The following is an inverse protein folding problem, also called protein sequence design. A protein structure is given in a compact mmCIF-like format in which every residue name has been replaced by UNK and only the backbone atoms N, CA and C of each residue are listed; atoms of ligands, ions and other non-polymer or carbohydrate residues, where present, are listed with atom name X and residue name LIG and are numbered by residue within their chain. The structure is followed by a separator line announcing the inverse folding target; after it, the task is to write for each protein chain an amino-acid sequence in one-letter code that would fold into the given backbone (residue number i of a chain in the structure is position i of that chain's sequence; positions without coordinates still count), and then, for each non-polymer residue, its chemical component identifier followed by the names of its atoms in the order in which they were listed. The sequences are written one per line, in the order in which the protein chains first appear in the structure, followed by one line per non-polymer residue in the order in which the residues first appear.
data_IF_617631107929
#
_entry.id   IF_617631107929
#
_cell.length_a   1.000
_cell.length_b   1.000
_cell.length_c   1.000
_cell.angle_alpha   90.00
_cell.angle_beta   90.00
_cell.angle_gamma   90.00
#
_symmetry.space_group_name_H-M   'P 1'
#
loop_
_entity.id
_entity.type
_entity.pdbx_description
1 polymer ?
#
# COMPACT_ATOMS: atom_id res chain seq x y z
N UNK A 1 6.08 -13.11 -35.04
CA UNK A 1 6.09 -11.76 -34.40
C UNK A 1 6.28 -12.25 -32.65
N UNK A 2 6.82 -11.02 -32.60
CA UNK A 2 6.95 -11.10 -31.14
C UNK A 2 6.22 -11.59 -29.64
N UNK A 3 5.48 -12.53 -29.39
CA UNK A 3 4.68 -13.14 -28.26
C UNK A 3 4.31 -11.63 -27.50
N UNK A 4 3.13 -10.87 -27.94
CA UNK A 4 2.65 -10.27 -26.60
C UNK A 4 2.08 -10.67 -25.10
N UNK A 5 3.08 -9.96 -24.23
CA UNK A 5 2.52 -11.03 -23.27
C UNK A 5 2.12 -9.51 -22.18
N UNK A 6 1.50 -9.73 -20.93
CA UNK A 6 1.14 -9.10 -20.06
C UNK A 6 1.30 -9.65 -18.22
N UNK A 7 2.13 -8.82 -17.35
CA UNK A 7 1.52 -9.56 -16.14
C UNK A 7 0.23 -8.46 -15.55
N UNK A 8 -0.70 -9.33 -15.02
CA UNK A 8 -1.91 -8.69 -14.35
C UNK A 8 -1.92 -9.16 -12.72
N UNK A 9 -2.19 -7.77 -11.31
CA UNK A 9 -2.46 -8.32 -10.69
C UNK A 9 -3.96 -7.75 -9.65
N UNK A 10 -4.59 -8.92 -9.59
CA UNK A 10 -6.09 -8.47 -9.69
C UNK A 10 -6.46 -8.65 -7.97
N UNK A 11 -6.22 -7.51 -7.17
CA UNK A 11 -7.23 -7.31 -5.89
C UNK A 11 -8.47 -7.19 -5.99
N UNK A 12 -8.18 -6.92 -4.30
CA UNK A 12 -9.77 -6.66 -4.25
C UNK A 12 -10.82 -5.77 -4.47
N UNK A 13 -9.98 -4.47 -4.90
CA UNK A 13 -10.54 -3.62 -5.70
C UNK A 13 -10.40 -2.72 -6.52
N UNK A 14 -8.68 -2.76 -7.17
CA UNK A 14 -8.30 -2.52 -8.13
C UNK A 14 -7.57 -3.97 -9.76
N UNK A 15 -7.49 -3.64 -10.47
CA UNK A 15 -7.04 -4.52 -11.40
C UNK A 15 -5.16 -3.73 -11.84
N UNK A 16 -4.13 -4.40 -11.78
CA UNK A 16 -3.20 -3.22 -12.14
C UNK A 16 -2.20 -4.59 -13.52
N UNK A 17 -1.98 -3.71 -14.21
CA UNK A 17 -1.44 -4.21 -15.48
C UNK A 17 0.38 -3.96 -15.36
N UNK A 18 0.92 -4.65 -15.92
CA UNK A 18 2.17 -4.40 -16.31
C UNK A 18 2.63 -5.17 -17.61
N UNK A 19 2.34 -4.36 -18.87
CA UNK A 19 3.40 -4.86 -20.19
C UNK A 19 4.56 -3.99 -20.86
N UNK A 20 4.89 -4.69 -22.07
CA UNK A 20 5.92 -3.84 -22.36
C UNK A 20 5.70 -3.19 -23.83
N UNK A 21 6.12 -2.34 -24.60
CA UNK A 21 5.33 -1.78 -25.57
C UNK A 21 6.36 -0.74 -26.32
N UNK A 22 7.38 -1.32 -27.78
CA UNK A 22 8.63 -0.80 -28.53
C UNK A 22 9.84 -0.84 -27.03
N UNK A 23 9.87 -1.30 -26.63
CA UNK A 23 11.28 -1.28 -25.51
C UNK A 23 10.74 -0.90 -23.71
N UNK A 24 9.37 -0.26 -23.59
CA UNK A 24 9.34 0.53 -22.79
C UNK A 24 8.14 -0.17 -21.65
N UNK A 25 8.43 -0.25 -20.35
CA UNK A 25 7.61 -1.36 -19.68
C UNK A 25 6.06 0.45 -19.17
N UNK A 26 5.08 -0.57 -19.32
CA UNK A 26 3.66 0.19 -19.25
C UNK A 26 2.92 -0.35 -17.96
N UNK A 27 2.69 0.76 -17.48
CA UNK A 27 1.79 0.32 -15.95
C UNK A 27 0.22 1.10 -16.04
N UNK A 28 -0.43 0.10 -16.09
CA UNK A 28 -1.74 0.94 -15.78
C UNK A 28 -2.92 0.13 -14.72
N UNK A 29 -3.50 1.14 -14.06
CA UNK A 29 -4.15 0.24 -12.80
C UNK A 29 -5.76 0.95 -13.15
N UNK A 30 -6.71 -0.16 -12.95
CA UNK A 30 -8.04 0.24 -13.38
C UNK A 30 -9.43 -0.42 -11.91
N UNK A 31 -10.52 0.35 -11.56
CA UNK A 31 -11.25 -0.71 -10.85
C UNK A 31 -11.57 -1.31 -11.11
N UNK A 32 -11.93 -2.24 -10.35
CA UNK A 32 -12.62 -3.78 -10.49
C UNK A 32 -13.61 -3.96 -11.26
N UNK A 33 -14.34 -2.58 -10.86
CA UNK A 33 -15.54 -2.60 -12.05
C UNK A 33 -15.55 -2.52 -13.47
N UNK A 34 -14.20 -2.35 -13.78
CA UNK A 34 -13.67 -1.93 -15.06
C UNK A 34 -13.04 -3.62 -15.71
N UNK A 35 -13.41 -4.40 -14.99
CA UNK A 35 -12.84 -5.61 -15.62
C UNK A 35 -12.75 -6.53 -17.00
N UNK A 36 -14.10 -6.44 -17.47
CA UNK A 36 -14.43 -6.35 -18.72
C UNK A 36 -14.20 -5.53 -19.78
N UNK A 37 -13.89 -4.09 -19.61
CA UNK A 37 -13.54 -3.30 -20.58
C UNK A 37 -11.66 -3.83 -20.23
N UNK A 38 -11.31 -3.97 -19.50
CA UNK A 38 -9.45 -4.64 -19.71
C UNK A 38 -9.27 -5.96 -20.43
N UNK A 39 -10.28 -6.77 -20.40
CA UNK A 39 -10.75 -8.00 -20.48
C UNK A 39 -10.74 -7.88 -22.04
N UNK A 40 -11.61 -6.97 -22.75
CA UNK A 40 -11.65 -6.54 -24.06
C UNK A 40 -10.42 -5.63 -24.92
N UNK A 41 -9.97 -5.25 -24.10
CA UNK A 41 -8.72 -4.52 -24.32
C UNK A 41 -7.60 -5.27 -24.38
N UNK A 42 -7.28 -6.43 -23.40
CA UNK A 42 -6.38 -7.55 -23.65
C UNK A 42 -6.44 -8.47 -25.05
N UNK A 43 -7.92 -8.60 -25.36
CA UNK A 43 -8.24 -9.49 -26.72
C UNK A 43 -7.59 -8.67 -28.07
N UNK A 44 -8.18 -7.05 -27.81
CA UNK A 44 -8.07 -6.51 -29.18
C UNK A 44 -6.67 -5.74 -29.61
N UNK A 45 -5.86 -6.18 -27.86
CA UNK A 45 -4.26 -5.54 -28.44
C UNK A 45 -3.63 -7.10 -28.86
N UNK A 46 -4.40 -8.27 -28.96
CA UNK A 46 -3.62 -9.53 -29.21
C UNK A 46 -2.56 -10.19 -28.38
N UNK A 47 -3.13 -10.01 -27.07
CA UNK A 47 -1.93 -10.77 -26.46
C UNK A 47 -2.10 -12.10 -26.01
N UNK A 48 -1.17 -12.76 -26.44
CA UNK A 48 -1.25 -14.33 -26.12
C UNK A 48 -0.64 -14.77 -24.85
N UNK A 49 0.13 -14.33 -24.32
CA UNK A 49 0.55 -14.40 -22.82
C UNK A 49 -0.12 -13.70 -21.95
N UNK A 50 -0.97 -14.20 -20.64
CA UNK A 50 -0.93 -13.79 -19.52
C UNK A 50 -0.73 -15.00 -18.24
N UNK A 51 -0.23 -13.79 -17.67
CA UNK A 51 0.40 -13.91 -16.32
C UNK A 51 -0.08 -13.38 -15.02
N UNK A 52 -1.15 -13.65 -14.22
CA UNK A 52 -2.11 -13.20 -13.31
C UNK A 52 -1.44 -13.57 -11.85
N UNK A 53 -1.84 -12.60 -10.83
CA UNK A 53 -1.23 -12.67 -9.30
C UNK A 53 -2.61 -11.72 -8.95
N UNK A 54 -2.52 -11.73 -7.35
CA UNK A 54 -3.43 -10.98 -6.49
C UNK A 54 -4.46 -11.63 -6.03
N UNK A 55 -5.29 -11.31 -4.72
CA UNK A 55 -6.02 -12.59 -4.30
C UNK A 55 -7.59 -13.06 -5.83
N UNK A 56 -7.57 -12.28 -6.82
CA UNK A 56 -8.74 -12.71 -7.13
C UNK A 56 -8.06 -13.44 -8.69
N UNK A 57 -6.62 -14.15 -8.98
CA UNK A 57 -6.09 -14.55 -9.73
C UNK A 57 -6.70 -15.67 -10.23
N UNK A 58 -7.30 -16.43 -9.06
CA UNK A 58 -7.73 -17.79 -9.37
C UNK A 58 -8.77 -17.81 -9.89
N UNK A 59 -10.08 -17.00 -9.75
CA UNK A 59 -11.41 -16.79 -10.32
C UNK A 59 -11.32 -16.33 -11.81
N UNK A 60 -10.57 -15.32 -11.84
CA UNK A 60 -9.84 -14.92 -13.17
C UNK A 60 -9.36 -15.96 -14.50
N UNK A 61 -8.49 -16.27 -13.75
CA UNK A 61 -8.13 -17.93 -14.74
C UNK A 61 -9.01 -18.47 -15.03
N UNK A 62 -10.04 -19.37 -14.03
CA UNK A 62 -10.59 -20.25 -14.49
C UNK A 62 -12.03 -19.70 -15.44
N UNK A 63 -12.35 -18.55 -15.65
CA UNK A 63 -13.52 -17.67 -16.04
C UNK A 63 -12.60 -17.44 -17.71
N UNK A 64 -11.96 -16.84 -17.63
CA UNK A 64 -11.50 -16.18 -18.72
C UNK A 64 -10.03 -16.05 -19.81
N UNK A 65 -9.24 -17.20 -18.47
CA UNK A 65 -7.88 -17.04 -19.14
C UNK A 65 -6.95 -18.69 -18.33
N UNK A 66 -7.74 -19.79 -19.14
CA UNK A 66 -7.58 -21.05 -18.79
C UNK A 66 -6.16 -21.79 -19.07
N UNK A 67 -5.47 -21.12 -19.55
CA UNK A 67 -4.14 -21.53 -19.74
C UNK A 67 -2.99 -20.29 -19.06
N UNK A 68 -3.44 -19.54 -18.26
CA UNK A 68 -2.40 -18.47 -17.82
C UNK A 68 -2.18 -19.15 -16.39
N UNK A 69 -0.84 -18.64 -16.48
CA UNK A 69 0.32 -18.92 -15.48
C UNK A 69 -0.51 -18.13 -13.89
N UNK A 70 -0.06 -18.75 -13.31
CA UNK A 70 -0.79 -17.57 -11.56
C UNK A 70 0.92 -17.41 -10.66
N UNK A 71 1.44 -16.58 -10.15
CA UNK A 71 2.31 -16.54 -9.63
C UNK A 71 1.56 -16.26 -8.13
N UNK A 72 2.15 -16.33 -7.28
CA UNK A 72 1.46 -16.73 -5.96
C UNK A 72 1.61 -14.83 -5.59
N UNK A 73 0.73 -14.32 -4.81
CA UNK A 73 1.12 -12.39 -4.33
C UNK A 73 1.73 -12.35 -3.62
N UNK A 74 2.22 -12.89 -2.48
CA UNK A 74 3.30 -12.56 -1.74
C UNK A 74 4.73 -12.89 -2.68
N UNK A 75 4.80 -14.13 -3.44
CA UNK A 75 5.80 -13.83 -3.89
C UNK A 75 5.84 -12.63 -5.06
N UNK A 76 5.18 -12.65 -5.79
CA UNK A 76 5.06 -10.91 -6.84
C UNK A 76 5.17 -10.29 -6.24
N UNK A 77 5.11 -9.64 -4.84
CA UNK A 77 4.94 -8.89 -4.36
C UNK A 77 7.13 -8.47 -4.00
N UNK A 78 7.28 -9.10 -3.00
CA UNK A 78 8.57 -9.07 -3.11
C UNK A 78 9.64 -9.37 -4.54
N UNK A 79 9.36 -9.96 -5.26
CA UNK A 79 9.89 -9.97 -6.60
C UNK A 79 9.77 -8.47 -7.36
N UNK A 80 8.64 -7.96 -7.64
CA UNK A 80 8.65 -6.54 -8.34
C UNK A 80 9.59 -5.63 -7.33
N UNK A 81 8.92 -5.89 -6.39
CA UNK A 81 10.18 -4.80 -4.97
C UNK A 81 11.28 -5.16 -5.50
N UNK A 82 12.28 -6.06 -5.28
CA UNK A 82 13.18 -6.44 -5.61
C UNK A 82 14.07 -5.98 -7.26
N UNK A 83 12.87 -5.65 -8.14
CA UNK A 83 13.09 -5.30 -9.36
C UNK A 83 12.98 -3.94 -9.92
N UNK A 84 12.27 -2.98 -8.86
CA UNK A 84 11.67 -1.75 -8.90
C UNK A 84 12.85 -1.24 -8.24
N UNK A 85 13.71 -1.90 -6.93
CA UNK A 85 14.83 -1.18 -6.57
C UNK A 85 16.18 -1.37 -7.10
N UNK A 86 16.26 -2.20 -7.69
CA UNK A 86 17.26 -2.31 -8.74
C UNK A 86 17.19 -1.49 -10.12
N UNK A 87 15.83 -1.29 -10.69
CA UNK A 87 15.64 -0.32 -11.88
C UNK A 87 15.62 1.14 -11.42
N UNK A 88 16.15 1.46 -10.02
CA UNK A 88 16.14 2.93 -9.54
C UNK A 88 17.56 2.64 -8.53
N UNK A 89 18.39 1.71 -9.20
CA UNK A 89 19.58 2.33 -8.37
C UNK A 89 19.90 2.18 -6.89
N UNK A 90 18.86 1.27 -6.56
CA UNK A 90 18.79 1.26 -4.87
C UNK A 90 19.70 0.09 -4.55
N UNK A 91 21.31 0.20 -3.99
CA UNK A 91 22.03 -0.69 -3.64
C UNK A 91 21.77 -1.49 -2.33
N UNK A 92 22.28 -2.91 -2.28
CA UNK A 92 22.15 -2.61 -0.61
C UNK A 92 20.93 -3.12 -0.14
N UNK A 93 19.75 -3.61 -0.89
CA UNK A 93 18.82 -4.21 -0.86
C UNK A 93 18.92 -5.52 -0.37
N UNK A 94 19.86 -6.52 0.26
CA UNK A 94 20.12 -7.40 0.57
C UNK A 94 18.86 -8.37 1.00
N UNK A 95 18.86 -7.75 2.28
CA UNK A 95 17.63 -7.67 3.66
C UNK A 95 17.14 -6.69 4.05
N UNK A 96 15.87 -6.47 4.06
CA UNK A 96 15.08 -5.46 4.41
C UNK A 96 13.73 -6.02 4.90
N UNK A 97 12.88 -4.93 5.79
CA UNK A 97 11.24 -5.59 5.97
C UNK A 97 10.21 -4.78 4.54
N UNK A 98 9.96 -5.48 3.74
CA UNK A 98 8.40 -5.37 2.81
C UNK A 98 7.00 -4.84 3.54
N UNK A 99 6.52 -3.68 3.65
CA UNK A 99 5.43 -3.65 4.05
C UNK A 99 4.60 -3.25 2.54
N UNK A 100 3.58 -4.11 2.59
CA UNK A 100 2.69 -3.92 1.52
C UNK A 100 1.56 -3.45 1.88
N UNK A 101 0.91 -2.28 1.64
CA UNK A 101 -0.49 -1.42 2.08
C UNK A 101 -1.09 -0.85 1.39
N UNK A 102 -2.07 -2.30 0.69
CA UNK A 102 -3.36 -2.29 0.11
C UNK A 102 -4.59 -1.97 0.58
N UNK A 103 -5.58 -3.02 -0.02
CA UNK A 103 -6.66 -3.20 0.75
C UNK A 103 -6.52 -3.49 2.17
N UNK A 104 -5.71 -4.10 2.72
CA UNK A 104 -5.42 -4.78 3.99
C UNK A 104 -3.38 -4.29 3.74
N UNK A 105 -3.01 -5.06 4.75
CA UNK A 105 -1.05 -4.31 4.96
C UNK A 105 -1.01 -5.81 5.65
N UNK A 106 0.23 -6.26 4.37
CA UNK A 106 1.24 -7.32 4.84
C UNK A 106 2.59 -7.16 5.37
N UNK A 107 3.42 -7.84 6.21
CA UNK A 107 4.83 -7.49 6.07
C UNK A 107 5.61 -8.48 6.13
N UNK A 108 6.59 -8.52 5.33
CA UNK A 108 7.51 -9.37 4.61
C UNK A 108 9.03 -9.29 5.28
N UNK A 109 9.58 -10.39 5.93
CA UNK A 109 11.31 -10.13 6.03
C UNK A 109 11.55 -10.83 4.30
N UNK A 110 11.98 -9.90 3.81
CA UNK A 110 13.31 -9.87 2.31
C UNK A 110 14.35 -10.34 2.92
N UNK A 111 14.80 -11.62 2.13
CA UNK A 111 16.45 -12.04 2.54
C UNK A 111 16.46 -12.71 1.46
N UNK A 112 17.50 -11.60 0.17
CA UNK A 112 18.04 -11.52 -1.63
C UNK A 112 16.71 -12.35 -2.11
N UNK A 113 16.46 -13.23 -2.32
CA UNK A 113 15.21 -13.63 -3.10
C UNK A 113 14.79 -14.41 -2.82
N UNK A 114 14.85 -14.79 -1.16
CA UNK A 114 13.68 -15.19 -0.58
C UNK A 114 12.71 -13.96 0.67
N UNK A 115 11.48 -14.54 1.01
CA UNK A 115 10.38 -13.72 1.43
C UNK A 115 9.50 -14.61 3.05
N UNK A 116 9.61 -13.97 3.60
CA UNK A 116 9.07 -14.75 4.96
C UNK A 116 7.60 -13.75 5.35
N UNK A 117 6.55 -14.09 5.03
CA UNK A 117 5.62 -13.34 5.60
C UNK A 117 5.73 -13.35 7.41
N UNK A 118 5.54 -12.05 7.93
CA UNK A 118 5.44 -12.40 9.36
C UNK A 118 4.42 -11.81 9.88
N UNK A 119 3.40 -11.01 9.17
CA UNK A 119 2.14 -10.43 9.67
C UNK A 119 1.56 -10.24 8.91
N UNK A 120 0.05 -9.98 9.17
CA UNK A 120 -0.95 -9.64 7.68
C UNK A 120 -2.21 -8.89 8.87
N UNK A 121 -2.56 -7.66 8.61
CA UNK A 121 -3.82 -7.11 9.09
C UNK A 121 -4.61 -6.81 8.06
N UNK A 122 -6.22 -6.72 8.68
CA UNK A 122 -6.91 -5.88 8.21
C UNK A 122 -6.93 -4.53 7.90
N UNK A 123 -6.20 -3.65 8.67
CA UNK A 123 -6.28 -2.20 8.50
C UNK A 123 -5.42 -1.76 6.95
N UNK A 124 -5.98 -0.90 6.24
CA UNK A 124 -5.47 -0.69 5.15
C UNK A 124 -6.29 0.60 4.17
N UNK A 125 -6.38 0.20 2.81
CA UNK A 125 -7.04 1.06 2.20
C UNK A 125 -8.62 0.76 2.39
N UNK A 126 -8.95 -0.80 2.30
CA UNK A 126 -10.03 -0.97 2.54
C UNK A 126 -10.88 -0.83 3.99
N UNK A 127 -10.13 -0.39 5.03
CA UNK A 127 -10.19 0.04 6.39
C UNK A 127 -10.43 1.87 5.57
N UNK A 128 -9.99 2.51 5.20
CA UNK A 128 -9.78 3.95 4.51
C UNK A 128 -11.13 3.94 4.15
N UNK A 129 -11.89 3.19 2.84
CA UNK A 129 -12.77 2.93 2.22
C UNK A 129 -14.91 2.97 2.54
N UNK A 130 -14.30 2.03 4.00
CA UNK A 130 -15.25 1.16 4.70
C UNK A 130 -15.58 2.39 5.48
N UNK A 131 -14.95 3.38 6.51
CA UNK A 131 -15.23 4.10 7.41
C UNK A 131 -15.32 5.28 6.98
N UNK A 132 -14.42 5.83 5.41
CA UNK A 132 -14.26 7.43 5.51
C UNK A 132 -15.47 8.03 5.09
N UNK A 133 -16.09 6.96 3.55
CA UNK A 133 -17.20 7.69 3.40
C UNK A 133 -18.15 7.41 4.23
N UNK A 134 -18.62 6.46 5.40
CA UNK A 134 -19.47 6.68 6.36
C UNK A 134 -19.56 7.99 7.10
N UNK A 135 -17.94 8.73 7.55
CA UNK A 135 -17.97 9.34 8.47
C UNK A 135 -17.47 10.88 8.14
N UNK A 136 -17.41 10.87 6.38
CA UNK A 136 -17.21 12.09 5.77
C UNK A 136 -17.88 12.33 4.69
N UNK A 137 -18.78 11.57 4.10
CA UNK A 137 -19.67 11.16 2.85
C UNK A 137 -18.64 11.30 1.45
N UNK A 138 -17.36 11.29 1.60
CA UNK A 138 -16.25 11.14 0.72
C UNK A 138 -16.85 10.26 -0.35
N UNK A 139 -16.80 10.40 -1.93
CA UNK A 139 -16.95 9.22 -2.64
C UNK A 139 -16.24 8.18 -3.04
N UNK A 140 -14.85 8.85 -3.11
CA UNK A 140 -13.62 7.40 -3.00
C UNK A 140 -12.22 7.85 -2.40
N UNK A 141 -11.47 7.02 -2.72
CA UNK A 141 -10.31 7.23 -2.12
C UNK A 141 -9.69 8.92 -2.43
N UNK A 142 -9.88 9.32 -3.49
CA UNK A 142 -9.11 10.57 -3.98
C UNK A 142 -9.40 11.83 -3.41
N UNK A 143 -11.03 11.89 -2.86
CA UNK A 143 -11.60 12.77 -2.03
C UNK A 143 -11.48 12.23 -0.72
N UNK A 144 -11.69 11.52 -0.22
CA UNK A 144 -10.96 11.02 1.35
C UNK A 144 -9.70 11.86 1.36
N UNK A 145 -8.63 11.56 0.56
CA UNK A 145 -7.67 12.27 0.58
C UNK A 145 -7.56 13.63 0.90
N UNK A 146 -8.23 13.84 -0.12
CA UNK A 146 -7.84 15.67 -0.67
C UNK A 146 -9.00 16.06 1.09
N UNK A 147 -9.95 15.89 1.95
CA UNK A 147 -10.52 16.05 3.12
C UNK A 147 -9.47 15.74 4.12
N UNK A 148 -8.62 14.49 4.27
CA UNK A 148 -7.76 14.43 5.40
C UNK A 148 -6.58 15.17 4.92
N UNK A 149 -6.15 16.26 3.77
CA UNK A 149 -5.20 17.07 3.55
C UNK A 149 -5.59 18.64 4.60
N UNK A 150 -7.23 18.86 4.21
CA UNK A 150 -7.71 19.74 4.69
C UNK A 150 -8.03 19.97 6.63
N UNK A 151 -7.75 18.66 7.22
CA UNK A 151 -8.45 18.64 8.62
C UNK A 151 -7.33 18.77 8.94
N UNK A 152 -8.15 18.91 10.54
CA UNK A 152 -7.34 18.66 11.90
C UNK A 152 -7.25 17.74 12.73
N UNK A 153 -7.10 16.82 12.91
CA UNK A 153 -7.49 15.89 13.76
C UNK A 153 -7.38 16.26 14.97
N UNK A 154 -6.82 17.54 15.80
CA UNK A 154 -7.00 17.74 16.95
C UNK A 154 -8.33 18.39 17.67
N UNK A 155 -9.43 18.23 16.37
CA UNK A 155 -10.33 18.60 16.93
C UNK A 155 -11.22 16.80 17.09
N UNK A 156 -10.72 16.11 16.82
CA UNK A 156 -10.91 14.76 16.83
C UNK A 156 -10.08 13.88 18.21
N UNK A 157 -9.18 14.18 17.78
CA UNK A 157 -8.32 13.29 18.68
C UNK A 157 -7.85 13.38 19.78
N UNK A 158 -7.84 12.54 21.06
CA UNK A 158 -7.19 13.55 21.90
C UNK A 158 -5.20 13.57 22.52
N UNK A 159 -4.88 14.46 22.49
CA UNK A 159 -3.31 14.39 21.93
C UNK A 159 -2.47 14.30 23.60
N UNK A 160 -1.66 13.79 23.81
CA UNK A 160 -0.79 13.73 25.09
C UNK A 160 -1.06 15.09 25.72
N UNK A 161 -0.71 15.78 25.07
CA UNK A 161 -0.24 17.39 25.79
C UNK A 161 -1.89 17.68 26.33
N UNK A 162 -2.98 17.18 26.07
CA UNK A 162 -3.93 17.52 26.37
C UNK A 162 -4.49 16.54 27.71
N UNK A 163 -3.89 15.74 28.16
CA UNK A 163 -3.92 14.96 29.10
C UNK A 163 -2.77 15.81 30.43
N UNK A 164 -1.57 15.80 30.03
CA UNK A 164 -0.45 15.86 31.09
C UNK A 164 0.13 17.00 30.63
N UNK A 165 0.66 17.62 31.24
CA UNK A 165 1.22 19.16 31.55
C UNK A 165 2.58 18.77 31.30
N UNK A 166 3.10 18.95 30.11
CA UNK A 166 4.62 18.49 29.36
C UNK A 166 5.89 19.53 29.77
N UNK A 167 5.92 19.27 31.05
CA UNK A 167 7.15 19.00 31.62
C UNK A 167 8.43 18.20 31.63
N UNK A 168 7.86 16.74 31.07
CA UNK A 168 8.52 15.76 30.58
C UNK A 168 9.14 15.69 29.30
N UNK A 169 9.87 15.73 28.85
CA UNK A 169 10.49 16.27 27.64
C UNK A 169 10.61 14.94 26.33
N UNK A 170 10.88 13.89 27.40
CA UNK A 170 10.54 11.90 26.95
C UNK A 170 9.46 12.21 26.06
N UNK A 171 7.96 12.48 26.69
CA UNK A 171 6.80 12.25 25.48
C UNK A 171 6.79 13.27 24.71
N UNK A 172 5.86 13.40 23.43
CA UNK A 172 6.21 14.09 22.46
C UNK A 172 4.44 14.48 22.69
N UNK A 173 3.69 15.77 22.91
CA UNK A 173 2.50 16.15 23.00
C UNK A 173 2.24 16.27 22.03
N UNK A 174 2.74 15.66 21.09
CA UNK A 174 1.23 15.96 19.27
C UNK A 174 1.26 14.27 19.57
N UNK A 175 1.47 13.55 20.38
CA UNK A 175 1.37 11.85 19.98
C UNK A 175 -0.18 11.49 20.42
N UNK A 176 -0.64 10.53 19.75
CA UNK A 176 -2.18 10.50 20.03
C UNK A 176 -2.56 9.89 21.52
N UNK A 177 -3.18 10.20 22.48
CA UNK A 177 -3.69 9.81 23.50
C UNK A 177 -4.68 8.69 23.59
N UNK A 178 -5.68 9.09 22.59
CA UNK A 178 -6.91 7.99 22.40
C UNK A 178 -7.20 8.80 21.21
N UNK A 179 -8.05 7.67 19.82
CA UNK A 179 -8.23 8.18 18.57
C UNK A 179 -9.76 8.76 18.83
N UNK A 180 -9.97 9.10 18.42
CA UNK A 180 -11.60 10.33 18.07
C UNK A 180 -12.28 10.37 19.81
N UNK A 181 -11.18 10.62 20.49
CA UNK A 181 -11.98 10.73 22.14
C UNK A 181 -12.55 12.50 22.34
N UNK A 182 -12.10 13.01 21.62
CA UNK A 182 -12.81 14.67 21.70
C UNK A 182 -13.57 14.79 20.57
N UNK A 183 -14.71 14.11 20.25
CA UNK A 183 -15.65 14.09 19.54
C UNK A 183 -16.73 15.46 20.05
N UNK A 184 -16.61 16.42 19.12
CA UNK A 184 -17.24 17.76 19.83
C UNK A 184 -17.72 18.00 18.23
N UNK A 185 -19.33 18.57 18.76
CA UNK A 185 -20.19 19.10 17.81
C UNK A 185 -19.69 20.13 16.28
N UNK A 186 -18.48 20.47 16.57
CA UNK A 186 -17.93 21.63 16.16
C UNK A 186 -16.64 21.29 14.82
N UNK A 187 -16.56 19.86 15.40
CA UNK A 187 -15.59 18.77 14.46
C UNK A 187 -15.99 18.53 12.60
N UNK A 188 -15.41 19.06 11.62
CA UNK A 188 -15.92 18.98 10.35
C UNK A 188 -15.56 17.29 9.94
N UNK A 189 -15.98 17.18 8.80
CA UNK A 189 -16.10 15.70 8.10
C UNK A 189 -14.06 15.91 7.32
N UNK A 190 -13.78 16.99 7.32
CA UNK A 190 -11.76 16.68 7.10
C UNK A 190 -11.14 16.32 8.47
N UNK A 191 -11.95 16.76 9.10
CA UNK A 191 -11.08 16.47 10.53
C UNK A 191 -11.44 15.41 10.88
N UNK A 192 -12.22 14.45 10.67
CA UNK A 192 -12.93 13.16 10.75
C UNK A 192 -11.41 12.04 9.66
N UNK A 193 -11.81 12.81 8.59
CA UNK A 193 -10.84 12.06 7.29
C UNK A 193 -8.95 12.14 7.78
N UNK A 194 -9.00 13.10 8.68
CA UNK A 194 -7.61 13.29 9.22
C UNK A 194 -7.10 12.10 10.45
N UNK A 195 -7.75 11.97 11.25
CA UNK A 195 -8.25 11.53 12.49
C UNK A 195 -8.04 10.55 12.13
N UNK A 196 -8.95 9.46 11.06
CA UNK A 196 -8.88 8.14 10.81
C UNK A 196 -7.21 7.94 10.03
N UNK A 197 -6.82 8.84 8.94
CA UNK A 197 -5.72 8.04 8.52
C UNK A 197 -4.61 8.15 8.86
N UNK A 198 -4.39 9.36 10.13
CA UNK A 198 -3.92 9.32 11.47
C UNK A 198 -3.78 8.19 11.89
N UNK A 199 -4.83 7.59 12.68
CA UNK A 199 -5.35 6.41 13.32
C UNK A 199 -4.76 5.00 13.01
N UNK A 200 -4.63 5.06 11.28
CA UNK A 200 -4.32 3.67 10.24
C UNK A 200 -3.23 4.00 9.93
N UNK A 201 -2.00 5.51 9.65
CA UNK A 201 -0.92 5.60 9.71
C UNK A 201 -0.19 5.11 11.00
N UNK A 202 -0.16 5.64 12.11
CA UNK A 202 0.35 5.47 13.34
C UNK A 202 -0.27 3.64 13.38
N UNK A 203 -1.36 3.35 13.91
CA UNK A 203 -1.40 1.67 14.37
C UNK A 203 -0.67 0.80 13.17
N UNK A 204 -0.09 1.38 11.68
CA UNK A 204 0.54 0.28 10.90
C UNK A 204 2.00 0.98 11.17
N UNK A 205 2.52 2.07 11.30
CA UNK A 205 4.22 2.47 11.74
C UNK A 205 4.37 1.58 13.00
N UNK A 206 3.38 1.36 13.85
CA UNK A 206 3.95 1.02 15.04
C UNK A 206 4.20 -0.75 14.90
N UNK A 207 3.49 -1.06 14.36
CA UNK A 207 3.58 -2.46 14.49
C UNK A 207 5.00 -2.94 13.35
N UNK A 208 4.73 -1.99 12.19
CA UNK A 208 6.00 -2.03 11.35
C UNK A 208 7.52 -2.02 12.19
N UNK A 209 7.15 -0.57 12.63
CA UNK A 209 8.41 -0.62 14.25
C UNK A 209 8.73 -1.86 14.64
N UNK A 210 7.50 -2.47 15.45
CA UNK A 210 8.00 -3.71 16.05
C UNK A 210 8.31 -4.79 15.41
N UNK A 211 8.36 -4.85 14.32
CA UNK A 211 8.77 -6.20 13.40
C UNK A 211 9.96 -5.61 12.99
N UNK A 212 10.46 -4.46 12.63
CA UNK A 212 11.80 -3.81 12.39
C UNK A 212 12.58 -4.43 13.73
N UNK A 213 12.31 -4.34 14.59
CA UNK A 213 13.16 -4.21 15.72
C UNK A 213 13.03 -5.52 16.23
N UNK A 214 12.19 -6.31 16.34
CA UNK A 214 11.97 -8.09 15.93
C UNK A 214 13.07 -8.74 15.70
N UNK A 215 13.15 -8.39 14.05
CA UNK A 215 13.81 -9.07 13.06
C UNK A 215 15.25 -8.22 13.14
N UNK A 216 15.48 -7.36 13.97
CA UNK A 216 16.74 -6.41 13.55
C UNK A 216 16.86 -5.90 11.73
N UNK A 217 16.18 -5.51 11.19
CA UNK A 217 16.26 -4.92 10.03
C UNK A 217 16.08 -3.38 9.96
N UNK A 218 16.99 -2.90 9.39
CA UNK A 218 16.97 -1.32 9.28
C UNK A 218 16.42 -0.31 7.94
N UNK A 219 16.15 -1.52 7.05
CA UNK A 219 15.64 -1.13 5.90
C UNK A 219 14.59 -1.52 5.80
N UNK A 220 13.11 -0.39 5.07
CA UNK A 220 12.02 -1.02 5.48
C UNK A 220 11.79 -0.30 4.43
N UNK A 221 11.17 -0.92 3.44
CA UNK A 221 10.39 -0.63 2.07
C UNK A 221 8.86 -0.93 2.29
N UNK A 222 8.16 0.46 1.77
CA UNK A 222 7.12 0.43 1.72
C UNK A 222 6.42 0.26 -0.07
N UNK A 223 5.30 -0.65 -0.33
CA UNK A 223 4.85 -0.96 -1.11
C UNK A 223 3.31 -0.64 -0.98
N UNK A 224 2.19 -0.71 -2.24
CA UNK A 224 0.96 -0.81 -2.73
C UNK A 224 0.08 0.48 -2.68
N UNK A 225 -1.18 0.19 -3.36
CA UNK A 225 -2.02 1.04 -3.87
C UNK A 225 -1.99 2.31 -3.01
N UNK A 226 -2.27 1.86 -1.26
CA UNK A 226 -2.92 2.77 -0.29
C UNK A 226 -1.60 3.75 0.26
N UNK A 227 -0.58 3.53 0.10
CA UNK A 227 0.67 3.69 0.83
C UNK A 227 1.29 5.00 -0.45
N UNK A 228 1.73 4.40 -1.78
CA UNK A 228 1.93 4.84 -3.09
C UNK A 228 2.38 6.45 -3.47
N UNK A 229 2.40 7.47 -3.85
CA UNK A 229 1.47 8.16 -3.61
C UNK A 229 0.58 9.34 -2.77
N UNK A 230 0.50 8.68 -1.91
CA UNK A 230 -0.37 9.44 -0.62
C UNK A 230 0.69 9.98 0.13
N UNK A 231 0.70 11.22 -0.17
CA UNK A 231 1.78 12.09 0.69
C UNK A 231 1.66 12.22 1.93
N UNK A 232 0.17 12.27 2.39
CA UNK A 232 0.03 12.52 3.65
C UNK A 232 -0.18 11.19 4.51
N UNK A 233 -0.28 9.95 4.28
CA UNK A 233 0.16 8.64 4.61
C UNK A 233 1.59 8.58 5.22
N UNK A 234 2.26 9.11 3.65
CA UNK A 234 4.25 8.86 4.14
C UNK A 234 4.54 9.54 5.30
N UNK A 235 3.51 11.26 4.95
CA UNK A 235 4.13 11.95 6.12
C UNK A 235 3.76 11.70 7.43
N UNK A 236 2.76 10.79 7.87
CA UNK A 236 2.15 10.24 9.17
C UNK A 236 3.50 9.50 9.49
N UNK A 237 3.71 8.70 8.42
CA UNK A 237 5.17 7.45 8.78
C UNK A 237 6.74 8.49 9.00
N UNK A 238 6.63 9.40 8.19
CA UNK A 238 7.66 9.88 8.41
C UNK A 238 8.09 10.54 9.92
N UNK A 239 6.38 11.01 10.13
CA UNK A 239 6.48 11.66 11.79
C UNK A 239 7.16 10.83 13.11
N UNK A 240 7.45 10.07 12.99
CA UNK A 240 7.47 9.30 13.60
C UNK A 240 9.03 8.74 13.69
N UNK A 241 10.01 8.96 12.33
CA UNK A 241 11.22 8.01 12.02
C UNK A 241 12.04 8.21 13.50
N UNK A 242 11.85 9.44 14.34
CA UNK A 242 12.86 9.48 15.60
C UNK A 242 12.67 8.25 16.52
N UNK A 243 11.68 7.66 16.14
CA UNK A 243 11.31 6.31 16.90
C UNK A 243 11.99 4.87 16.30
N UNK A 244 12.25 5.17 14.95
CA UNK A 244 12.74 4.08 14.12
C UNK A 244 14.40 4.01 13.92
N UNK A 245 14.80 2.84 14.81
CA UNK A 245 16.30 2.81 14.66
C UNK A 245 16.36 2.30 12.90
N UNK A 246 16.00 2.96 11.76
CA UNK A 246 16.34 2.20 10.44
C UNK A 246 16.00 3.21 9.66
N UNK A 247 15.87 2.84 7.98
CA UNK A 247 15.93 4.18 7.21
C UNK A 247 14.13 3.25 6.43
N UNK A 248 13.05 4.95 5.92
CA UNK A 248 12.31 4.31 5.24
C UNK A 248 11.84 4.60 3.97
N UNK A 249 11.73 3.36 3.24
CA UNK A 249 11.94 3.93 1.73
C UNK A 249 10.12 3.49 1.12
N UNK A 250 10.04 4.88 0.38
CA UNK A 250 8.46 4.67 -0.42
C UNK A 250 8.63 4.25 -1.79
N UNK A 251 8.49 3.21 -2.35
CA UNK A 251 9.04 2.48 -3.28
C UNK A 251 8.13 3.33 -4.80
N UNK A 252 8.77 3.84 -5.57
CA UNK A 252 7.71 4.33 -6.67
C UNK A 252 7.58 3.66 -7.11
N UNK A 253 5.77 3.64 -7.68
CA UNK A 253 5.38 2.68 -8.36
C UNK A 253 5.43 1.41 -7.48
N UNK A 254 5.35 1.48 -6.63
CA UNK A 254 5.22 0.19 -5.63
C UNK A 254 4.00 -0.37 -5.60
N UNK A 255 2.89 0.28 -5.87
CA UNK A 255 1.59 -0.45 -6.29
C UNK A 255 1.37 -1.35 -7.68
N UNK A 256 2.89 -1.62 -8.21
CA UNK A 256 2.62 -2.27 -9.31
C UNK A 256 3.64 -3.60 -9.34
N UNK A 257 4.19 -3.60 -8.27
CA UNK A 257 5.04 -4.80 -7.82
C UNK A 257 4.46 -6.57 -8.08
N UNK A 258 3.30 -6.53 -7.94
CA UNK A 258 2.49 -7.90 -8.00
C UNK A 258 2.47 -8.37 -9.89
N UNK A 259 2.05 -6.96 -10.58
CA UNK A 259 1.68 -6.84 -11.85
C UNK A 259 3.23 -7.44 -12.81
N UNK A 260 4.04 -6.10 -12.51
CA UNK A 260 5.43 -6.36 -12.92
C UNK A 260 6.38 -7.66 -12.68
N UNK A 261 5.98 -8.01 -11.33
CA UNK A 261 6.47 -9.64 -11.25
C UNK A 261 5.96 -10.74 -12.19
N UNK A 262 4.30 -10.70 -11.73
CA UNK A 262 3.36 -11.32 -13.17
C UNK A 262 4.05 -10.98 -14.30
N UNK A 263 4.54 -10.49 -15.05
CA UNK A 263 4.82 -10.31 -16.09
C UNK A 263 6.40 -10.45 -16.40
N UNK A 264 7.68 -10.43 -15.37
CA UNK A 264 8.58 -11.02 -15.69
C UNK A 264 8.61 -12.53 -15.56
N UNK A 265 7.77 -13.20 -15.02
CA UNK A 265 7.98 -14.57 -14.48
C UNK A 265 7.39 -14.93 -16.27
N UNK A 266 7.02 -14.45 -17.37
CA UNK A 266 6.83 -15.48 -18.84
C UNK A 266 7.71 -15.67 -19.43
#
# INVERSE_FOLDING_TARGET
MTSKKIGMDIGGSLIKLAYEEKGKMHLKKYPLSQLSDVLQWINVMGIDKVVLTGGRAAEIKGEFFRNAKIVHEFEANYQGANWLLKENNMLGFEKYLLVNIGTGTSWYKVDKENAIRLLGSGIGGGTLMGLGPYMTKAADFDSLMELASLGNRTHVDMLVKDIYTIEDKRINGEWTASNFAKLNETAKAEDFADALLQMMGETLFLLTKQLAEKESLQKIVYIGGTISENKQLQRIFTSFLDQLAGTQYFLEKGEYCGAIAAYLSI
#
